data_IF_880997808773
#
_entry.id   IF_880997808773
#
_cell.length_a   1.000
_cell.length_b   1.000
_cell.length_c   1.000
_cell.angle_alpha   90.00
_cell.angle_beta   90.00
_cell.angle_gamma   90.00
#
_symmetry.space_group_name_H-M   'P 1'
#
loop_
_entity.id
_entity.type
_entity.pdbx_description
1 polymer ?
#
# COMPACT_ATOMS: atom_id res chain seq x y z
N UNK A 1 -76.43 -4.90 -48.46
CA UNK A 1 -76.80 -4.40 -47.06
C UNK A 1 -76.19 -3.45 -46.62
N UNK A 2 -77.15 -2.20 -45.60
CA UNK A 2 -75.72 -1.94 -44.43
C UNK A 2 -74.48 -2.54 -43.70
N UNK A 3 -74.09 -1.75 -43.14
CA UNK A 3 -73.08 -3.37 -41.33
C UNK A 3 -74.10 -3.21 -40.70
N UNK A 4 -75.34 -3.36 -40.29
CA UNK A 4 -76.37 -3.38 -39.65
C UNK A 4 -77.06 -4.71 -40.27
N UNK A 5 -76.81 -5.18 -41.43
CA UNK A 5 -76.97 -6.39 -42.53
C UNK A 5 -78.61 -5.43 -42.92
N UNK A 6 -78.92 -4.89 -43.27
CA UNK A 6 -80.27 -4.01 -43.65
C UNK A 6 -80.67 -3.74 -44.78
N UNK A 7 -81.06 -4.16 -46.02
CA UNK A 7 -80.67 -3.67 -47.51
C UNK A 7 -81.31 -2.45 -47.73
N UNK A 8 -80.31 -1.82 -48.41
CA UNK A 8 -81.24 0.00 -48.37
C UNK A 8 -80.62 0.70 -47.05
N UNK A 9 -80.06 0.30 -46.13
CA UNK A 9 -79.67 1.22 -45.06
C UNK A 9 -78.80 1.88 -44.87
N UNK A 10 -78.06 2.72 -44.20
CA UNK A 10 -77.32 3.61 -44.18
C UNK A 10 -76.07 3.86 -43.32
N UNK A 11 -76.45 2.47 -42.63
CA UNK A 11 -75.27 2.32 -41.69
C UNK A 11 -73.66 2.29 -41.67
N UNK A 12 -72.84 2.90 -41.35
CA UNK A 12 -71.74 2.55 -41.64
C UNK A 12 -70.95 2.04 -40.68
N UNK A 13 -69.30 1.37 -40.60
CA UNK A 13 -68.50 0.76 -39.47
C UNK A 13 -67.81 2.78 -39.33
N UNK A 14 -67.35 2.31 -37.95
CA UNK A 14 -66.94 2.93 -37.37
C UNK A 14 -65.05 2.70 -37.58
N UNK A 15 -64.15 3.28 -37.07
CA UNK A 15 -62.87 3.14 -37.60
C UNK A 15 -62.63 1.65 -36.59
N UNK A 16 -63.29 1.73 -35.76
CA UNK A 16 -62.89 0.14 -35.08
C UNK A 16 -63.78 -0.98 -35.59
N UNK A 17 -64.52 -0.72 -36.64
CA UNK A 17 -65.36 -1.68 -37.35
C UNK A 17 -66.88 -2.08 -36.60
N UNK A 18 -66.87 -1.15 -35.69
CA UNK A 18 -68.52 -0.81 -35.05
C UNK A 18 -69.57 -0.51 -36.10
N UNK A 19 -70.48 -1.11 -36.47
CA UNK A 19 -71.58 -0.50 -37.39
C UNK A 19 -72.04 0.76 -36.27
N UNK A 20 -72.21 1.99 -37.00
CA UNK A 20 -72.92 3.19 -36.40
C UNK A 20 -72.19 3.69 -34.98
N UNK A 21 -71.11 2.62 -34.97
CA UNK A 21 -70.20 3.58 -33.72
C UNK A 21 -69.81 4.75 -34.04
N UNK A 22 -69.09 5.32 -32.70
CA UNK A 22 -68.58 6.82 -32.32
C UNK A 22 -67.03 7.13 -32.84
N UNK A 23 -66.31 5.76 -32.66
CA UNK A 23 -65.18 6.10 -33.12
C UNK A 23 -64.84 6.81 -34.29
N UNK A 24 -63.89 7.92 -34.28
CA UNK A 24 -63.41 8.64 -35.30
C UNK A 24 -61.63 8.25 -35.21
N UNK A 25 -61.45 8.18 -36.91
CA UNK A 25 -59.60 8.71 -37.01
C UNK A 25 -59.17 10.08 -36.61
N UNK A 26 -57.85 10.20 -35.85
CA UNK A 26 -57.39 11.28 -35.77
C UNK A 26 -56.60 11.70 -37.00
N UNK A 27 -55.72 12.89 -37.14
CA UNK A 27 -55.25 13.49 -37.72
C UNK A 27 -53.66 12.55 -38.34
N UNK A 28 -53.80 11.04 -37.65
CA UNK A 28 -52.87 10.07 -37.54
C UNK A 28 -53.15 9.41 -37.71
N UNK A 29 -54.09 9.05 -38.45
CA UNK A 29 -55.00 7.39 -38.81
C UNK A 29 -55.57 6.62 -37.46
N UNK A 30 -55.13 7.16 -36.14
CA UNK A 30 -55.27 6.11 -35.15
C UNK A 30 -56.67 6.18 -34.97
N UNK A 31 -57.41 5.11 -34.35
CA UNK A 31 -59.25 5.09 -34.13
C UNK A 31 -59.15 5.45 -32.53
N UNK A 32 -60.14 5.55 -32.27
CA UNK A 32 -60.41 6.43 -30.86
C UNK A 32 -61.81 5.92 -30.35
N UNK A 33 -62.54 5.96 -29.15
CA UNK A 33 -63.76 5.75 -28.68
C UNK A 33 -64.50 6.97 -27.97
N UNK A 34 -63.69 7.44 -27.79
CA UNK A 34 -63.92 8.98 -26.76
C UNK A 34 -62.91 9.88 -26.87
N UNK A 35 -63.42 11.26 -27.46
CA UNK A 35 -62.77 12.84 -27.35
C UNK A 35 -62.43 12.33 -25.92
N UNK A 36 -61.02 12.50 -25.80
CA UNK A 36 -60.36 12.72 -23.97
C UNK A 36 -60.26 14.98 -24.25
N UNK A 37 -60.68 15.28 -23.37
CA UNK A 37 -61.01 16.90 -23.59
C UNK A 37 -60.17 17.81 -24.08
N UNK A 38 -58.60 17.05 -25.01
CA UNK A 38 -57.67 17.30 -25.40
C UNK A 38 -57.55 17.04 -27.14
N UNK A 39 -58.63 16.03 -27.43
CA UNK A 39 -58.36 15.81 -28.99
C UNK A 39 -57.69 15.21 -29.66
N UNK A 40 -56.66 15.00 -28.70
CA UNK A 40 -55.13 14.19 -29.73
C UNK A 40 -54.59 13.39 -29.04
N UNK A 41 -54.71 11.88 -29.32
CA UNK A 41 -53.45 10.47 -28.98
C UNK A 41 -53.09 10.51 -29.88
N UNK A 42 -52.24 11.29 -30.90
CA UNK A 42 -51.05 11.01 -31.38
C UNK A 42 -50.40 12.92 -30.92
N UNK A 43 -49.22 12.61 -30.33
CA UNK A 43 -48.58 13.91 -30.40
C UNK A 43 -47.91 14.06 -31.89
N UNK A 44 -48.16 14.92 -32.47
CA UNK A 44 -47.56 15.89 -33.85
C UNK A 44 -47.09 17.31 -33.07
N UNK A 45 -45.95 16.84 -32.92
CA UNK A 45 -45.18 18.06 -32.47
C UNK A 45 -45.03 19.34 -33.71
N UNK A 46 -45.56 18.87 -34.91
CA UNK A 46 -44.44 19.69 -35.85
C UNK A 46 -43.85 18.93 -37.14
N UNK A 47 -43.83 17.39 -36.84
CA UNK A 47 -43.13 16.72 -36.94
C UNK A 47 -43.44 15.65 -38.00
N UNK A 48 -44.80 15.05 -38.00
CA UNK A 48 -45.86 14.20 -38.57
C UNK A 48 -46.20 13.49 -37.26
N UNK A 49 -46.73 11.98 -37.08
CA UNK A 49 -47.68 11.63 -36.10
C UNK A 49 -46.05 10.58 -35.50
N UNK A 50 -45.91 10.29 -34.29
CA UNK A 50 -45.01 9.05 -33.82
C UNK A 50 -43.76 9.76 -33.97
N UNK A 51 -42.79 11.06 -34.61
CA UNK A 51 -42.19 11.49 -34.77
C UNK A 51 -41.30 12.07 -33.69
N UNK A 52 -40.17 12.29 -33.37
CA UNK A 52 -39.91 13.26 -32.28
C UNK A 52 -40.11 14.87 -33.07
N UNK A 53 -40.45 15.98 -31.86
CA UNK A 53 -40.67 17.58 -32.50
C UNK A 53 -39.45 17.72 -32.96
N UNK A 54 -39.53 18.94 -33.49
CA UNK A 54 -38.39 19.93 -33.88
C UNK A 54 -37.79 20.08 -32.63
N UNK A 55 -35.97 19.36 -33.02
CA UNK A 55 -34.85 19.52 -31.84
C UNK A 55 -33.58 20.21 -32.50
N UNK A 56 -32.23 19.51 -31.72
CA UNK A 56 -30.97 20.18 -31.92
C UNK A 56 -31.09 21.79 -32.34
N UNK A 57 -30.24 22.25 -32.56
CA UNK A 57 -29.48 23.65 -32.84
C UNK A 57 -30.04 23.69 -34.30
N UNK A 58 -30.45 22.79 -35.56
CA UNK A 58 -31.36 23.08 -36.19
C UNK A 58 -32.38 23.48 -36.77
N UNK A 59 -33.44 22.74 -35.35
CA UNK A 59 -34.67 22.72 -35.51
C UNK A 59 -35.35 21.55 -36.34
N UNK A 60 -34.46 20.59 -36.54
CA UNK A 60 -35.04 19.57 -37.05
C UNK A 60 -35.37 18.42 -36.98
N UNK A 61 -36.58 17.94 -37.08
CA UNK A 61 -37.41 16.85 -36.67
C UNK A 61 -36.56 15.68 -36.02
N UNK A 62 -36.51 15.85 -34.68
CA UNK A 62 -35.54 14.68 -34.03
C UNK A 62 -34.02 14.69 -34.46
N UNK A 63 -33.45 15.88 -34.61
CA UNK A 63 -32.44 16.18 -34.42
C UNK A 63 -31.45 16.22 -33.75
N UNK A 64 -30.16 15.68 -33.38
CA UNK A 64 -29.54 15.55 -32.30
C UNK A 64 -28.32 16.56 -32.38
N UNK A 65 -28.29 17.56 -33.30
CA UNK A 65 -27.27 18.63 -33.58
C UNK A 65 -27.41 19.34 -32.44
N UNK A 66 -26.01 19.48 -32.43
CA UNK A 66 -25.55 20.51 -31.67
C UNK A 66 -24.33 21.76 -31.71
N UNK A 67 -24.85 22.96 -31.04
CA UNK A 67 -23.79 24.10 -31.76
C UNK A 67 -22.52 23.86 -31.08
N UNK A 68 -21.07 23.88 -32.78
CA UNK A 68 -19.93 24.05 -31.92
C UNK A 68 -19.33 24.72 -30.97
N UNK A 69 -18.30 24.65 -31.03
CA UNK A 69 -17.57 25.73 -30.00
C UNK A 69 -17.39 27.20 -30.67
N UNK A 70 -17.52 27.01 -32.34
CA UNK A 70 -17.34 28.10 -33.26
C UNK A 70 -18.75 28.60 -33.31
N UNK A 71 -19.87 28.25 -32.61
CA UNK A 71 -21.30 28.27 -32.90
C UNK A 71 -21.76 28.04 -34.02
N UNK A 72 -21.20 26.88 -34.63
CA UNK A 72 -22.00 26.63 -35.96
C UNK A 72 -22.66 25.32 -35.06
N UNK A 73 -24.05 25.22 -35.71
CA UNK A 73 -24.74 24.17 -35.67
C UNK A 73 -24.01 23.02 -36.81
N UNK A 74 -23.86 21.87 -35.69
CA UNK A 74 -23.44 20.60 -36.56
C UNK A 74 -21.78 20.59 -37.23
N UNK A 75 -21.39 21.71 -36.57
CA UNK A 75 -19.99 22.02 -36.80
C UNK A 75 -19.12 21.19 -36.43
N UNK A 76 -17.52 21.44 -36.69
CA UNK A 76 -16.95 20.50 -36.04
C UNK A 76 -15.21 21.37 -35.80
N UNK A 77 -15.91 22.36 -34.73
CA UNK A 77 -14.77 23.32 -34.03
C UNK A 77 -13.31 23.84 -35.06
N UNK A 78 -13.54 23.73 -36.54
CA UNK A 78 -12.31 23.92 -36.85
C UNK A 78 -12.51 25.46 -37.72
N UNK A 79 -13.91 26.00 -37.38
CA UNK A 79 -13.60 27.00 -38.32
C UNK A 79 -13.35 28.29 -37.66
N UNK A 80 -13.16 27.79 -36.35
CA UNK A 80 -12.26 28.97 -35.71
C UNK A 80 -11.26 28.55 -34.65
N UNK A 81 -10.79 27.46 -35.09
CA UNK A 81 -9.15 27.00 -34.35
C UNK A 81 -8.46 27.69 -34.83
N UNK A 82 -7.49 28.26 -33.90
CA UNK A 82 -6.24 28.81 -34.04
C UNK A 82 -5.39 28.31 -34.72
N UNK A 83 -4.14 28.80 -34.79
CA UNK A 83 -3.03 28.27 -35.33
C UNK A 83 -2.17 27.08 -34.68
N UNK A 84 -2.84 26.47 -33.54
CA UNK A 84 -2.81 25.25 -32.86
C UNK A 84 -3.44 24.15 -32.68
N UNK A 85 -5.09 24.60 -33.75
CA UNK A 85 -5.92 23.86 -33.69
C UNK A 85 -7.44 24.11 -32.80
N UNK A 86 -7.10 25.15 -31.82
CA UNK A 86 -7.99 24.74 -30.73
C UNK A 86 -8.94 25.63 -31.07
N UNK A 87 -10.28 25.82 -30.73
CA UNK A 87 -11.42 26.74 -31.13
C UNK A 87 -11.60 27.46 -30.12
N UNK A 88 -11.42 28.73 -31.17
CA UNK A 88 -11.23 30.70 -30.16
C UNK A 88 -10.18 30.16 -29.30
N UNK A 89 -9.19 29.80 -29.89
CA UNK A 89 -7.75 29.67 -28.59
C UNK A 89 -7.26 31.36 -29.52
N UNK A 90 -6.09 31.33 -28.80
CA UNK A 90 -4.88 33.03 -28.96
C UNK A 90 -3.54 32.42 -29.78
N UNK A 91 -3.36 30.91 -30.43
CA UNK A 91 -2.14 30.37 -30.59
C UNK A 91 -1.30 30.27 -29.76
N UNK A 92 -1.47 30.71 -28.42
CA UNK A 92 -0.44 30.16 -27.43
C UNK A 92 -0.17 29.06 -26.47
N UNK A 93 -1.35 28.24 -26.87
CA UNK A 93 -1.03 26.85 -26.61
C UNK A 93 -0.28 25.45 -27.29
N UNK A 94 0.68 26.01 -28.30
CA UNK A 94 2.05 25.35 -29.16
C UNK A 94 2.39 26.72 -29.51
N UNK A 95 2.32 27.73 -28.95
CA UNK A 95 3.40 28.70 -29.03
C UNK A 95 5.04 28.32 -28.55
N UNK A 96 5.95 28.76 -29.35
CA UNK A 96 7.23 28.44 -28.86
C UNK A 96 7.77 29.62 -28.17
N UNK A 97 8.81 29.54 -27.21
CA UNK A 97 9.59 30.93 -26.10
C UNK A 97 9.17 32.18 -26.49
N UNK A 98 9.00 32.37 -27.98
CA UNK A 98 9.20 33.84 -28.74
C UNK A 98 7.85 33.81 -28.83
N UNK A 99 6.59 32.98 -28.65
CA UNK A 99 5.11 33.50 -29.10
C UNK A 99 4.14 32.99 -29.94
N UNK A 100 5.74 32.45 -31.10
CA UNK A 100 5.33 31.79 -32.32
C UNK A 100 4.37 30.45 -31.96
N UNK A 101 3.22 30.63 -32.70
CA UNK A 101 2.49 29.59 -32.76
C UNK A 101 3.02 28.01 -33.38
N UNK A 102 3.52 27.06 -33.41
CA UNK A 102 4.38 26.30 -34.20
C UNK A 102 5.88 26.15 -34.32
N UNK A 103 6.17 27.06 -33.86
CA UNK A 103 7.63 27.95 -34.23
C UNK A 103 8.34 26.93 -33.53
N UNK A 104 9.85 26.82 -33.51
CA UNK A 104 11.10 26.09 -32.96
C UNK A 104 12.22 26.89 -32.39
N UNK A 105 11.79 27.48 -32.01
CA UNK A 105 12.42 28.36 -31.13
C UNK A 105 12.52 27.80 -29.22
N UNK A 106 13.71 27.61 -28.72
CA UNK A 106 14.04 26.71 -27.66
C UNK A 106 14.54 28.15 -26.73
N UNK A 107 13.88 28.12 -25.02
CA UNK A 107 14.98 28.97 -24.15
C UNK A 107 15.82 28.31 -23.69
N UNK A 108 17.06 28.84 -24.28
CA UNK A 108 18.49 28.73 -23.87
C UNK A 108 18.88 28.80 -22.38
N UNK A 109 19.92 27.63 -21.66
CA UNK A 109 20.31 27.87 -20.62
C UNK A 109 20.07 29.13 -19.55
N UNK A 110 20.53 30.33 -20.41
CA UNK A 110 20.41 32.01 -19.91
C UNK A 110 19.00 32.57 -20.44
N UNK A 111 18.04 31.83 -20.92
CA UNK A 111 16.97 32.46 -20.89
C UNK A 111 16.56 33.44 -21.99
N UNK A 112 17.88 33.08 -23.19
CA UNK A 112 17.78 33.63 -24.66
C UNK A 112 16.38 32.58 -25.15
N UNK A 113 15.83 33.27 -26.16
CA UNK A 113 14.80 32.53 -26.79
C UNK A 113 14.90 32.46 -28.08
N UNK A 114 15.50 31.70 -29.07
CA UNK A 114 16.03 31.39 -30.11
C UNK A 114 16.40 29.54 -30.78
N UNK A 115 16.85 29.86 -31.56
CA UNK A 115 17.07 28.41 -32.17
C UNK A 115 18.39 28.22 -32.47
N UNK A 116 19.72 29.11 -32.35
CA UNK A 116 20.85 29.06 -32.65
C UNK A 116 21.86 27.69 -31.54
N UNK A 117 21.95 26.84 -31.75
CA UNK A 117 22.95 25.88 -30.78
C UNK A 117 24.19 26.74 -30.88
N UNK A 118 24.87 27.98 -31.44
CA UNK A 118 25.92 28.38 -30.84
C UNK A 118 26.21 29.49 -30.10
N UNK A 119 24.96 29.88 -29.56
CA UNK A 119 24.56 30.83 -28.64
C UNK A 119 23.96 30.13 -27.37
N UNK A 120 23.55 29.19 -27.51
CA UNK A 120 22.88 28.62 -26.20
C UNK A 120 24.21 28.24 -25.11
N UNK A 121 24.34 29.32 -24.19
CA UNK A 121 24.75 29.66 -22.89
C UNK A 121 25.49 28.33 -22.61
N UNK A 122 26.88 27.96 -22.20
CA UNK A 122 27.62 27.01 -21.50
C UNK A 122 26.91 26.61 -20.37
N UNK A 123 27.01 25.37 -20.78
CA UNK A 123 25.89 23.73 -19.82
C UNK A 123 27.02 24.03 -18.67
N UNK A 124 26.58 23.06 -17.04
CA UNK A 124 27.54 23.16 -15.91
C UNK A 124 29.21 22.69 -16.41
N UNK A 125 29.28 21.70 -17.56
CA UNK A 125 30.34 21.05 -18.10
C UNK A 125 31.06 22.12 -19.10
N UNK A 126 30.70 23.60 -19.03
CA UNK A 126 31.33 24.43 -19.94
C UNK A 126 30.97 24.13 -21.95
N UNK A 127 30.19 23.12 -21.81
CA UNK A 127 29.71 23.12 -23.59
C UNK A 127 28.71 24.04 -23.84
N UNK A 128 28.61 24.79 -24.60
CA UNK A 128 27.95 25.75 -25.36
C UNK A 128 26.87 24.86 -26.10
N UNK A 129 25.59 25.18 -26.12
CA UNK A 129 24.38 24.07 -25.99
C UNK A 129 24.26 22.88 -25.98
N UNK A 130 25.00 22.75 -24.66
CA UNK A 130 24.58 21.41 -23.71
C UNK A 130 23.52 21.99 -22.95
N UNK A 131 23.04 20.71 -22.37
CA UNK A 131 21.98 20.43 -21.49
C UNK A 131 22.04 20.33 -20.51
N UNK A 132 23.13 19.98 -20.31
CA UNK A 132 23.43 19.36 -18.25
C UNK A 132 23.69 20.51 -17.24
N UNK A 133 22.81 20.48 -16.38
CA UNK A 133 22.54 20.77 -14.96
C UNK A 133 23.12 20.58 -13.57
N UNK A 134 23.21 21.41 -13.05
CA UNK A 134 23.93 20.96 -11.69
C UNK A 134 22.54 20.15 -11.07
N UNK A 135 22.39 19.02 -10.53
CA UNK A 135 21.45 18.49 -9.46
C UNK A 135 21.51 19.49 -7.79
N UNK A 136 20.90 19.10 -6.99
CA UNK A 136 20.64 19.83 -5.86
C UNK A 136 21.87 19.35 -5.19
N UNK A 137 22.59 18.85 -5.09
CA UNK A 137 24.07 18.16 -4.85
C UNK A 137 25.06 18.79 -5.75
N UNK A 138 24.60 19.99 -6.31
CA UNK A 138 25.67 20.75 -6.93
C UNK A 138 26.64 20.05 -7.68
N UNK A 139 26.32 18.68 -8.54
CA UNK A 139 27.01 17.78 -9.44
C UNK A 139 26.54 18.00 -10.94
N UNK A 140 27.01 18.16 -11.50
CA UNK A 140 26.34 18.84 -12.61
C UNK A 140 26.27 17.40 -13.68
N UNK A 141 25.14 17.31 -14.33
CA UNK A 141 24.33 16.45 -14.94
C UNK A 141 24.29 14.98 -13.47
N UNK A 142 23.78 15.37 -12.41
CA UNK A 142 23.80 14.42 -11.57
C UNK A 142 22.07 14.18 -11.32
N UNK A 143 22.04 12.98 -10.74
CA UNK A 143 21.10 12.04 -10.78
C UNK A 143 20.75 12.23 -9.02
N UNK A 144 20.55 13.64 -8.41
CA UNK A 144 20.70 13.59 -6.83
C UNK A 144 21.13 12.39 -5.88
N UNK A 145 22.03 11.58 -6.83
CA UNK A 145 22.60 10.09 -6.20
C UNK A 145 23.16 10.31 -4.44
N UNK A 146 23.27 9.85 -3.53
CA UNK A 146 23.38 9.94 -1.97
C UNK A 146 24.80 9.44 -1.86
N UNK A 147 25.35 9.74 -0.95
CA UNK A 147 26.67 9.23 -0.29
C UNK A 147 27.75 10.02 -1.07
N UNK A 148 27.84 11.32 -2.06
CA UNK A 148 28.34 12.18 -3.17
C UNK A 148 29.02 12.99 -2.49
N UNK A 149 29.40 12.97 -1.01
CA UNK A 149 29.85 14.12 -0.12
C UNK A 149 29.49 15.44 -0.46
N UNK A 150 28.34 15.78 -0.96
CA UNK A 150 27.66 17.05 -1.20
C UNK A 150 26.29 16.57 -0.77
N UNK A 151 25.86 15.49 -0.68
CA UNK A 151 24.72 14.73 -0.64
C UNK A 151 24.80 13.87 0.08
N UNK A 152 24.08 13.47 1.03
CA UNK A 152 24.22 12.53 2.34
C UNK A 152 23.76 11.54 1.83
N UNK A 153 23.72 10.53 2.44
CA UNK A 153 22.79 9.30 2.20
C UNK A 153 21.18 8.86 2.18
N UNK A 154 20.88 9.96 2.56
CA UNK A 154 19.02 10.67 2.47
C UNK A 154 18.83 11.16 0.80
N UNK A 155 20.20 11.64 -0.05
CA UNK A 155 19.87 12.37 -1.26
C UNK A 155 19.71 13.71 -0.64
N UNK A 156 19.84 14.60 0.18
CA UNK A 156 19.92 16.11 1.14
C UNK A 156 20.82 16.65 0.65
N UNK A 157 21.29 17.62 0.49
CA UNK A 157 22.25 18.68 -0.16
C UNK A 157 22.78 18.96 0.85
N UNK A 158 24.16 18.69 1.59
CA UNK A 158 24.65 19.14 2.99
C UNK A 158 23.64 18.78 3.86
N UNK A 159 22.76 17.30 4.11
CA UNK A 159 22.82 16.72 4.75
C UNK A 159 23.38 15.90 5.99
N UNK A 160 22.64 15.63 6.89
CA UNK A 160 23.42 15.31 8.11
C UNK A 160 23.12 13.32 8.15
N UNK A 161 22.48 13.03 7.57
CA UNK A 161 22.08 11.50 7.64
C UNK A 161 23.21 10.78 7.00
N UNK A 162 23.77 9.34 7.83
CA UNK A 162 24.91 8.92 7.59
C UNK A 162 24.22 7.22 7.27
N UNK A 163 25.12 6.22 6.57
CA UNK A 163 25.14 5.11 6.27
C UNK A 163 25.37 4.59 7.67
N UNK A 164 24.61 3.63 8.46
CA UNK A 164 24.82 3.11 9.92
C UNK A 164 25.00 1.86 9.35
N UNK A 165 25.48 1.04 10.61
CA UNK A 165 26.38 -0.59 10.60
C UNK A 165 25.25 -1.61 10.27
N UNK A 166 24.02 -1.02 9.81
CA UNK A 166 22.68 -1.86 8.75
C UNK A 166 23.12 -1.56 7.46
N UNK A 167 24.02 -0.77 7.00
CA UNK A 167 23.92 -0.44 5.55
C UNK A 167 22.46 0.59 5.55
N UNK A 168 21.69 1.03 6.27
CA UNK A 168 20.36 2.07 6.76
C UNK A 168 21.25 3.41 6.64
N UNK A 169 20.62 4.56 5.34
CA UNK A 169 20.90 6.15 5.80
C UNK A 169 19.70 6.00 7.05
N UNK A 170 20.40 6.50 8.33
CA UNK A 170 20.03 7.42 9.34
C UNK A 170 20.57 8.41 10.32
N UNK A 171 19.46 8.71 11.22
CA UNK A 171 20.24 9.64 11.95
C UNK A 171 19.90 11.45 11.12
N UNK A 172 20.29 12.75 11.57
CA UNK A 172 19.81 13.54 10.86
C UNK A 172 17.98 13.61 10.34
N UNK A 173 18.76 13.74 9.39
CA UNK A 173 17.43 14.41 8.33
C UNK A 173 16.95 12.71 7.28
N UNK A 174 17.47 12.00 7.65
CA UNK A 174 16.64 10.52 7.05
C UNK A 174 15.02 9.96 7.68
N UNK A 175 15.25 10.38 8.83
CA UNK A 175 13.77 10.51 9.81
C UNK A 175 13.95 9.18 10.62
N UNK A 176 14.88 8.15 9.99
CA UNK A 176 15.17 6.88 10.74
C UNK A 176 16.20 6.46 11.40
N UNK A 177 15.63 6.20 12.66
CA UNK A 177 16.69 6.02 13.62
C UNK A 177 17.92 4.59 13.46
N UNK A 178 19.22 4.70 13.48
CA UNK A 178 20.45 3.97 13.44
C UNK A 178 19.60 2.43 13.94
N UNK A 179 19.84 1.49 13.31
CA UNK A 179 19.65 0.51 13.66
C UNK A 179 20.84 -0.03 15.03
N UNK A 180 20.43 -0.56 15.93
CA UNK A 180 21.11 -1.28 17.33
C UNK A 180 21.60 -2.86 16.96
N UNK A 181 22.65 -3.03 18.03
CA UNK A 181 23.27 -4.65 17.79
C UNK A 181 22.03 -5.43 18.99
N UNK A 182 21.89 -6.74 18.37
CA UNK A 182 20.94 -7.34 18.95
C UNK A 182 22.03 -8.25 20.16
N UNK A 183 21.86 -9.07 21.06
CA UNK A 183 22.11 -9.74 22.34
C UNK A 183 23.48 -10.79 21.27
N UNK A 184 23.50 -10.76 20.49
CA UNK A 184 24.27 -11.66 19.75
C UNK A 184 25.38 -10.83 18.99
N UNK A 185 25.44 -9.08 19.46
CA UNK A 185 26.59 -8.63 18.44
C UNK A 185 26.02 -8.76 17.48
N UNK A 186 24.77 -9.02 16.40
CA UNK A 186 24.54 -8.11 15.46
C UNK A 186 23.66 -7.12 15.12
N UNK A 187 24.23 -6.24 14.22
CA UNK A 187 23.82 -5.26 14.02
C UNK A 187 22.58 -5.44 13.38
N UNK A 188 21.44 -4.91 13.66
CA UNK A 188 19.79 -5.01 13.06
C UNK A 188 19.58 -6.64 13.59
N UNK A 189 19.84 -7.26 14.32
CA UNK A 189 19.48 -8.77 14.68
C UNK A 189 18.17 -8.87 15.09
N UNK A 190 17.61 -9.19 15.55
CA UNK A 190 16.30 -9.83 15.98
C UNK A 190 16.93 -10.88 17.16
N UNK A 191 17.83 -11.13 17.58
CA UNK A 191 17.99 -11.99 18.83
C UNK A 191 17.82 -11.06 20.11
N UNK A 192 16.78 -11.64 21.03
CA UNK A 192 16.58 -11.04 22.49
C UNK A 192 17.18 -11.95 23.73
N UNK A 193 17.69 -11.30 25.03
CA UNK A 193 17.89 -12.20 25.79
C UNK A 193 16.66 -13.05 26.12
N UNK A 194 16.79 -14.60 26.70
CA UNK A 194 16.01 -14.75 27.95
C UNK A 194 15.74 -14.08 29.11
N UNK A 195 14.82 -14.41 30.00
CA UNK A 195 14.47 -14.12 31.76
C UNK A 195 16.02 -14.33 32.52
N UNK A 196 16.99 -15.34 31.73
CA UNK A 196 17.76 -15.89 32.27
C UNK A 196 19.29 -15.28 32.10
N UNK A 197 19.11 -13.90 30.70
CA UNK A 197 20.21 -13.49 30.10
C UNK A 197 20.92 -14.51 28.98
N UNK A 198 20.28 -15.06 28.56
CA UNK A 198 20.83 -15.87 27.40
C UNK A 198 20.23 -15.69 26.29
N UNK A 199 21.19 -15.24 25.18
CA UNK A 199 20.69 -14.70 23.95
C UNK A 199 20.09 -15.83 23.05
N UNK A 200 18.77 -15.89 22.64
CA UNK A 200 17.40 -16.38 22.32
C UNK A 200 17.18 -17.53 22.87
N UNK A 201 17.52 -17.67 24.22
CA UNK A 201 17.56 -18.70 25.45
C UNK A 201 15.58 -18.83 25.04
N UNK A 202 15.46 -19.91 25.98
CA UNK A 202 14.42 -20.53 26.58
C UNK A 202 14.35 -21.01 27.83
N UNK A 203 14.66 -20.04 28.79
CA UNK A 203 15.00 -20.01 30.40
C UNK A 203 15.47 -21.77 30.60
N UNK A 204 16.62 -21.47 30.08
CA UNK A 204 17.29 -22.95 30.08
C UNK A 204 17.89 -23.56 31.94
N UNK A 205 17.71 -24.35 32.12
CA UNK A 205 17.77 -24.47 33.82
C UNK A 205 19.67 -24.80 33.74
N UNK A 206 19.80 -24.50 35.15
CA UNK A 206 21.59 -24.31 36.01
C UNK A 206 22.83 -23.75 34.70
N UNK A 207 21.94 -22.37 34.36
CA UNK A 207 22.97 -21.50 33.78
C UNK A 207 23.87 -20.61 34.80
N UNK A 208 23.24 -20.63 36.14
CA UNK A 208 23.92 -19.81 36.86
C UNK A 208 23.00 -18.33 37.55
N UNK A 209 22.30 -17.98 36.15
CA UNK A 209 21.43 -17.25 36.26
C UNK A 209 19.72 -17.67 36.67
N UNK A 210 19.40 -18.87 35.74
CA UNK A 210 18.25 -19.72 36.14
C UNK A 210 18.80 -20.61 37.33
N UNK A 211 17.51 -21.23 37.82
CA UNK A 211 17.88 -22.17 38.79
C UNK A 211 17.52 -23.42 38.13
N UNK A 212 17.48 -24.64 38.51
CA UNK A 212 17.73 -26.17 38.21
C UNK A 212 16.15 -26.16 37.60
N UNK A 213 15.21 -25.31 37.58
CA UNK A 213 13.69 -24.73 37.17
C UNK A 213 13.84 -24.29 35.94
N UNK A 214 14.69 -23.66 35.60
CA UNK A 214 15.02 -22.57 34.77
C UNK A 214 14.19 -21.33 35.41
N UNK A 215 13.92 -20.69 36.38
CA UNK A 215 13.63 -19.45 36.87
C UNK A 215 14.60 -18.94 37.09
N UNK A 216 14.90 -17.73 36.69
CA UNK A 216 15.41 -16.17 36.84
C UNK A 216 15.75 -16.26 38.30
N UNK A 217 16.53 -16.06 39.00
CA UNK A 217 17.44 -16.27 40.11
C UNK A 217 16.58 -16.93 41.16
N UNK A 218 16.07 -17.79 40.64
CA UNK A 218 15.48 -19.15 41.72
C UNK A 218 16.30 -19.56 42.41
N UNK A 219 16.02 -20.32 43.47
CA UNK A 219 16.80 -21.02 44.63
C UNK A 219 16.56 -22.47 44.54
N UNK A 220 16.00 -23.15 43.38
CA UNK A 220 15.98 -24.65 43.53
C UNK A 220 17.29 -24.97 43.19
N UNK A 221 17.71 -26.26 43.66
CA UNK A 221 18.75 -26.28 43.73
C UNK A 221 19.22 -28.57 43.79
N UNK A 222 19.83 -28.67 43.08
CA UNK A 222 19.56 -30.23 42.65
C UNK A 222 19.86 -30.91 43.53
N UNK A 223 19.58 -31.67 44.01
CA UNK A 223 19.79 -32.82 45.70
C UNK A 223 20.60 -34.11 44.87
N UNK A 224 21.21 -34.75 45.39
CA UNK A 224 22.67 -35.39 45.28
C UNK A 224 21.85 -36.92 44.12
N UNK A 225 20.77 -36.47 43.74
CA UNK A 225 20.25 -37.52 42.74
C UNK A 225 20.05 -37.11 41.37
N UNK A 226 20.40 -35.69 40.92
CA UNK A 226 20.36 -34.41 40.11
C UNK A 226 18.80 -34.02 40.12
N UNK A 227 18.01 -34.03 40.97
CA UNK A 227 16.81 -33.70 41.05
C UNK A 227 16.41 -32.43 41.31
N UNK A 228 15.99 -31.70 41.20
CA UNK A 228 15.57 -30.06 41.08
C UNK A 228 14.85 -30.04 42.64
N UNK A 229 15.52 -29.41 43.87
CA UNK A 229 14.61 -29.14 44.82
C UNK A 229 14.19 -30.93 45.54
N UNK A 230 14.75 -31.95 45.13
CA UNK A 230 14.73 -33.32 45.79
C UNK A 230 15.12 -33.55 47.08
N UNK A 231 14.38 -34.25 47.77
CA UNK A 231 14.86 -34.78 48.67
C UNK A 231 16.06 -35.27 49.28
N UNK A 232 17.14 -36.10 48.02
CA UNK A 232 17.83 -36.82 48.71
C UNK A 232 18.79 -35.99 48.92
N UNK A 233 19.68 -36.66 49.94
CA UNK A 233 21.00 -36.18 50.14
C UNK A 233 21.91 -37.06 50.71
N UNK A 234 23.47 -36.73 50.31
CA UNK A 234 25.05 -37.73 50.17
C UNK A 234 24.59 -38.07 51.79
N UNK A 235 24.40 -39.11 52.01
CA UNK A 235 25.03 -39.63 53.97
C UNK A 235 26.34 -39.43 53.81
N UNK A 236 26.92 -40.02 55.19
CA UNK A 236 28.41 -40.36 55.62
C UNK A 236 28.86 -41.51 55.06
N UNK A 237 28.98 -41.95 54.06
CA UNK A 237 28.98 -43.18 53.40
C UNK A 237 29.10 -43.02 52.21
N UNK A 238 28.63 -41.58 51.19
CA UNK A 238 28.26 -41.49 49.98
C UNK A 238 27.30 -41.97 49.73
N UNK A 239 26.58 -42.39 49.71
CA UNK A 239 25.33 -42.96 49.53
C UNK A 239 24.09 -41.90 49.16
N UNK A 240 23.60 -41.48 48.21
CA UNK A 240 22.52 -40.57 47.91
C UNK A 240 21.25 -41.68 48.02
N UNK A 241 20.50 -41.22 49.42
CA UNK A 241 19.24 -41.40 49.29
C UNK A 241 18.60 -40.09 49.89
N UNK A 242 16.99 -40.54 50.18
CA UNK A 242 16.37 -39.92 51.35
C UNK A 242 16.09 -40.98 52.54
N UNK A 243 16.60 -42.00 52.09
CA UNK A 243 16.12 -43.20 53.41
C UNK A 243 16.90 -43.28 54.77
N UNK A 244 16.78 -42.16 55.84
CA UNK A 244 17.58 -42.40 57.38
C UNK A 244 17.73 -44.02 57.74
N UNK A 245 16.96 -44.77 57.23
CA UNK A 245 17.22 -46.00 57.97
C UNK A 245 18.52 -46.94 57.47
N UNK A 246 18.96 -46.23 56.32
CA UNK A 246 19.87 -47.23 55.44
C UNK A 246 21.00 -46.47 55.84
N UNK A 247 21.18 -44.94 56.56
CA UNK A 247 22.03 -43.81 56.63
C UNK A 247 23.16 -44.85 57.35
N UNK A 248 24.50 -44.74 57.03
CA UNK A 248 25.56 -45.30 57.45
C UNK A 248 25.70 -44.70 58.96
N UNK A 249 25.85 -45.41 59.93
CA UNK A 249 26.59 -45.09 61.70
C UNK A 249 27.89 -45.18 61.54
N UNK A 250 28.90 -44.12 62.60
CA UNK A 250 29.86 -44.74 62.75
C UNK A 250 30.01 -45.65 63.74
N UNK A 251 31.17 -46.74 63.45
CA UNK A 251 31.56 -47.46 64.25
C UNK A 251 32.26 -46.77 65.43
N UNK A 252 32.93 -47.97 66.49
CA UNK A 252 33.59 -47.95 67.71
C UNK A 252 35.05 -46.18 67.64
N UNK A 253 35.36 -46.58 66.73
CA UNK A 253 36.42 -46.05 65.56
C UNK A 253 36.74 -44.68 64.68
N UNK A 254 35.32 -44.25 65.23
CA UNK A 254 34.36 -42.97 64.81
C UNK A 254 34.75 -43.28 62.76
N UNK A 255 34.91 -44.20 62.44
CA UNK A 255 34.42 -44.55 60.69
C UNK A 255 33.32 -45.03 60.55
N UNK A 256 32.33 -44.00 59.51
CA UNK A 256 31.37 -43.98 58.83
C UNK A 256 31.25 -45.46 58.10
N UNK A 257 30.34 -46.26 58.21
CA UNK A 257 30.35 -47.49 57.82
C UNK A 257 31.25 -48.46 57.60
N UNK A 258 31.91 -48.64 58.67
CA UNK A 258 32.94 -49.51 59.43
C UNK A 258 32.57 -50.56 60.21
N UNK A 259 33.27 -51.68 60.10
CA UNK A 259 33.06 -52.99 60.35
C UNK A 259 34.07 -53.15 62.12
N UNK A 260 34.25 -51.92 62.72
CA UNK A 260 35.38 -51.86 63.84
C UNK A 260 36.53 -52.32 63.95
N UNK A 261 37.52 -53.18 62.22
CA UNK A 261 38.50 -53.07 62.37
C UNK A 261 39.81 -52.67 62.24
N UNK A 262 39.10 -50.90 61.98
CA UNK A 262 40.62 -50.56 62.02
C UNK A 262 40.95 -49.39 62.99
N UNK A 263 40.81 -49.50 63.84
CA UNK A 263 40.81 -48.99 65.87
C UNK A 263 41.62 -50.23 66.35
N UNK A 264 42.62 -50.30 66.73
CA UNK A 264 43.12 -51.34 67.38
C UNK A 264 43.36 -50.55 69.15
N UNK A 265 43.30 -51.74 69.99
CA UNK A 265 43.37 -51.52 71.51
C UNK A 265 44.48 -51.24 71.83
N UNK A 266 45.48 -50.53 72.55
CA UNK A 266 46.59 -50.13 72.88
C UNK A 266 47.56 -51.78 72.86
N UNK A 267 47.12 -52.49 72.52
CA UNK A 267 47.37 -54.19 72.51
C UNK A 267 47.86 -54.27 71.17
N UNK A 268 47.04 -53.96 70.13
CA UNK A 268 47.17 -54.00 68.60
C UNK A 268 45.79 -55.09 68.02
N UNK A 269 44.87 -55.41 69.01
CA UNK A 269 43.86 -56.19 68.46
C UNK A 269 42.46 -55.46 67.79
N UNK A 270 42.00 -55.48 66.46
CA UNK A 270 41.30 -55.31 66.13
C UNK A 270 39.93 -55.46 67.22
N UNK A 271 38.93 -54.54 67.83
CA UNK A 271 37.85 -54.96 68.46
C UNK A 271 37.91 -55.26 69.72
N UNK A 272 39.13 -55.24 70.27
CA UNK A 272 39.41 -54.65 71.94
C UNK A 272 38.73 -53.73 73.07
N UNK A 273 37.76 -54.39 74.11
CA UNK A 273 37.37 -53.51 75.31
C UNK A 273 38.45 -53.37 76.08
#
# INVERSE_FOLDING_TARGET
EDCAGNCNGNAVEDCTGICNGTAVEDNCGVCFESVDSDGYNSMDFGCGCGNPGPSGCDNACGSTATVDDCGICGGGNSSCADACGVANGDGSSCADCAGVPNGDATEDVCGTCDNDPANDCEDCNGVVGGDAVYDDCGICGGDNAPNTGICDCASTPDGDATLDNCGICAGGDSGTDPCETDCNGNWGGDAVEDDCGICNGINSPNTGICDCLGVPNGNAVEDCADVCDGSSYIDNCNVCDDDSSNDCTQDECNVWGGDNSSCTDCAGVPNGN
#
